data_IF_937564799935
#
_entry.id   IF_937564799935
#
_cell.length_a   1.000
_cell.length_b   1.000
_cell.length_c   1.000
_cell.angle_alpha   90.00
_cell.angle_beta   90.00
_cell.angle_gamma   90.00
#
_symmetry.space_group_name_H-M   'P 1'
#
loop_
_entity.id
_entity.type
_entity.pdbx_description
1 polymer ?
#
# COMPACT_ATOMS: atom_id res chain seq x y z
N UNK A 1 12.42 7.73 -4.32
CA UNK A 1 10.89 7.01 -4.26
C UNK A 1 10.77 5.94 -3.58
N UNK A 2 9.59 5.10 -2.81
CA UNK A 2 9.49 3.75 -2.99
C UNK A 2 10.44 2.97 -3.16
N UNK A 3 10.55 2.96 -4.60
CA UNK A 3 11.19 1.66 -5.29
C UNK A 3 12.82 1.82 -5.43
N UNK A 4 12.86 2.73 -4.58
CA UNK A 4 14.44 2.98 -4.37
C UNK A 4 15.05 2.24 -3.20
N UNK A 5 13.90 1.86 -2.26
CA UNK A 5 14.06 1.21 -0.96
C UNK A 5 13.20 -0.09 -0.76
N UNK A 6 12.20 -0.19 -1.45
CA UNK A 6 11.41 -1.45 -1.17
C UNK A 6 10.33 -1.16 -2.72
N UNK A 7 9.40 -2.71 -2.93
CA UNK A 7 10.06 -3.21 -2.44
C UNK A 7 10.94 -4.24 -3.48
N UNK A 8 11.23 -4.63 -3.28
CA UNK A 8 12.91 -5.56 -4.12
C UNK A 8 12.58 -6.76 -5.10
N UNK A 9 11.14 -7.07 -4.88
CA UNK A 9 10.48 -8.30 -5.51
C UNK A 9 10.20 -7.33 -7.43
N UNK A 10 10.41 -8.15 -8.09
CA UNK A 10 9.89 -7.97 -9.60
C UNK A 10 7.95 -8.78 -9.87
N UNK A 11 7.73 -8.82 -8.83
CA UNK A 11 6.43 -9.22 -9.03
C UNK A 11 5.30 -8.97 -8.15
N UNK A 12 4.73 -7.49 -8.38
CA UNK A 12 3.67 -6.70 -7.57
C UNK A 12 2.49 -6.85 -8.03
N UNK A 13 1.46 -7.07 -7.13
CA UNK A 13 0.15 -7.08 -7.40
C UNK A 13 -0.22 -5.37 -6.98
N UNK A 14 -1.14 -4.54 -8.02
CA UNK A 14 -1.58 -2.92 -7.29
C UNK A 14 -2.64 -3.61 -7.26
N UNK A 15 -3.62 -3.62 -5.85
CA UNK A 15 -4.85 -4.36 -5.93
C UNK A 15 -5.86 -3.42 -5.80
N UNK A 16 -5.38 -1.89 -5.88
CA UNK A 16 -6.63 -0.81 -5.71
C UNK A 16 -6.11 -0.30 -6.68
N UNK A 17 -6.05 -0.33 -8.04
CA UNK A 17 -5.07 0.54 -9.06
C UNK A 17 -5.62 1.94 -9.40
N UNK A 18 -6.81 2.21 -9.16
CA UNK A 18 -7.70 3.34 -9.43
C UNK A 18 -7.50 3.39 -11.04
N UNK A 19 -7.02 4.94 -11.86
CA UNK A 19 -6.38 4.96 -13.19
C UNK A 19 -5.44 4.82 -13.49
N UNK A 20 -4.58 3.90 -12.58
CA UNK A 20 -3.45 3.27 -12.74
C UNK A 20 -1.79 3.83 -12.30
N UNK A 21 -2.30 5.05 -11.68
CA UNK A 21 -1.00 6.11 -11.61
C UNK A 21 0.13 5.49 -10.98
N UNK A 22 0.24 4.57 -10.00
CA UNK A 22 0.93 3.57 -9.38
C UNK A 22 1.73 2.20 -9.96
N UNK A 23 0.42 2.20 -10.39
CA UNK A 23 0.84 0.59 -11.31
C UNK A 23 1.78 0.90 -12.39
N UNK A 24 1.11 1.58 -13.35
CA UNK A 24 1.93 2.66 -14.33
C UNK A 24 3.53 2.85 -14.24
N UNK A 25 3.93 2.57 -12.74
CA UNK A 25 5.21 3.30 -12.74
C UNK A 25 5.88 2.03 -12.23
N UNK A 26 4.73 0.57 -11.47
CA UNK A 26 5.54 -0.60 -11.33
C UNK A 26 5.88 -1.23 -12.83
N UNK A 27 5.18 -0.92 -14.02
CA UNK A 27 5.20 -1.21 -15.00
C UNK A 27 6.63 -0.83 -15.65
N UNK A 28 6.77 0.66 -15.83
CA UNK A 28 7.86 1.09 -16.29
C UNK A 28 9.21 0.42 -15.91
N UNK A 29 9.18 0.14 -14.70
CA UNK A 29 10.48 -0.42 -14.05
C UNK A 29 10.34 -2.11 -14.30
N UNK A 30 9.18 -2.61 -14.76
CA UNK A 30 9.33 -4.22 -15.17
C UNK A 30 9.01 -4.83 -13.81
N UNK A 31 8.57 -4.47 -12.59
CA UNK A 31 7.82 -4.87 -11.85
C UNK A 31 6.51 -5.10 -11.80
N UNK A 32 5.69 -4.86 -12.65
CA UNK A 32 4.04 -4.98 -12.32
C UNK A 32 3.58 -6.59 -13.13
N UNK A 33 3.39 -7.27 -12.17
CA UNK A 33 2.93 -8.28 -12.31
C UNK A 33 1.17 -8.42 -12.85
N UNK A 34 0.33 -7.76 -11.80
CA UNK A 34 -0.99 -7.30 -12.04
C UNK A 34 -1.55 -6.24 -11.52
N UNK A 35 -2.74 -5.60 -11.75
CA UNK A 35 -3.36 -4.61 -11.37
C UNK A 35 -4.66 -4.52 -11.34
N UNK A 36 -5.38 -4.65 -10.20
CA UNK A 36 -7.02 -5.12 -10.16
C UNK A 36 -7.77 -3.65 -9.59
N UNK A 37 -8.84 -3.27 -9.61
CA UNK A 37 -10.11 -2.86 -8.68
C UNK A 37 -11.41 -2.76 -8.77
N UNK A 38 -12.18 -2.54 -8.05
CA UNK A 38 -13.21 -2.70 -7.38
C UNK A 38 -14.12 -1.83 -8.80
N UNK A 39 -13.73 -0.41 -9.39
CA UNK A 39 -14.14 -0.20 -10.05
C UNK A 39 -13.71 0.26 -11.06
N UNK A 40 -14.09 0.49 -12.27
CA UNK A 40 -13.35 0.35 -13.62
C UNK A 40 -13.52 1.95 -14.01
N UNK A 41 -11.83 2.31 -14.03
CA UNK A 41 -11.23 3.72 -14.20
C UNK A 41 -10.12 3.51 -15.15
N UNK A 42 -10.47 2.52 -16.18
CA UNK A 42 -9.88 2.69 -17.34
C UNK A 42 -8.33 2.03 -17.37
N UNK A 43 -8.21 1.72 -16.27
CA UNK A 43 -6.79 0.91 -16.19
C UNK A 43 -6.65 -0.42 -15.23
N UNK A 44 -6.07 -1.59 -15.93
CA UNK A 44 -5.85 -2.66 -14.93
C UNK A 44 -7.51 -3.62 -15.00
N UNK A 45 -7.27 -4.89 -14.37
CA UNK A 45 -8.88 -5.62 -14.24
C UNK A 45 -9.98 -5.00 -13.35
N UNK A 46 -10.90 -4.40 -13.68
CA UNK A 46 -12.10 -3.92 -13.00
C UNK A 46 -13.01 -5.14 -12.69
N UNK A 47 -14.32 -4.93 -11.30
CA UNK A 47 -14.84 -5.42 -10.59
C UNK A 47 -14.57 -6.63 -9.74
N UNK A 48 -12.78 -6.50 -9.14
CA UNK A 48 -12.48 -7.41 -8.67
C UNK A 48 -12.00 -6.35 -6.98
N UNK A 49 -12.99 -7.11 -6.00
CA UNK A 49 -13.19 -6.95 -4.61
C UNK A 49 -11.96 -7.47 -3.94
N UNK A 50 -10.81 -6.54 -3.96
CA UNK A 50 -9.87 -7.42 -3.28
C UNK A 50 -9.97 -8.11 -1.57
N UNK A 51 -10.99 -7.17 -1.01
CA UNK A 51 -11.20 -7.78 0.42
C UNK A 51 -11.99 -9.32 0.41
N UNK A 52 -12.62 -9.50 -0.87
CA UNK A 52 -13.36 -10.85 -0.96
C UNK A 52 -12.62 -12.04 -1.83
N UNK A 53 -10.95 -11.28 -2.19
CA UNK A 53 -10.45 -12.53 -2.75
C UNK A 53 -9.68 -13.49 -1.88
N UNK A 54 -9.84 -14.67 -2.62
CA UNK A 54 -8.81 -15.85 -1.74
C UNK A 54 -7.82 -16.46 -2.76
N UNK A 55 -7.49 -15.61 -4.00
CA UNK A 55 -6.21 -16.26 -4.16
C UNK A 55 -4.99 -15.69 -4.47
N UNK A 56 -4.39 -16.55 -3.92
CA UNK A 56 -2.95 -16.56 -3.41
C UNK A 56 -2.21 -15.49 -4.26
N UNK A 57 -0.79 -14.46 -3.90
CA UNK A 57 -0.56 -13.66 -4.54
C UNK A 57 0.93 -14.08 -4.44
N UNK A 58 2.29 -15.09 -5.07
CA UNK A 58 3.36 -15.28 -4.73
C UNK A 58 5.05 -14.41 -5.41
N UNK A 59 4.11 -13.00 -4.49
CA UNK A 59 4.84 -11.65 -4.81
C UNK A 59 4.25 -10.36 -3.63
N UNK A 60 4.53 -9.36 -4.05
CA UNK A 60 4.59 -8.16 -3.13
C UNK A 60 3.32 -7.68 -3.34
N UNK A 61 2.48 -7.16 -2.42
CA UNK A 61 1.11 -6.12 -2.89
C UNK A 61 1.66 -5.11 -2.01
N UNK A 62 1.47 -4.06 -3.45
CA UNK A 62 1.74 -2.63 -2.88
C UNK A 62 0.45 -1.73 -3.67
N UNK A 63 0.02 -1.16 -3.12
CA UNK A 63 -1.16 -0.27 -3.15
C UNK A 63 -1.22 0.89 -2.29
N UNK A 64 -2.25 1.98 -2.71
CA UNK A 64 -2.62 3.05 -2.38
C UNK A 64 -4.13 3.27 -1.82
N UNK A 65 -4.23 1.93 -0.80
CA UNK A 65 -6.22 1.28 -0.38
C UNK A 65 -6.75 2.60 -0.27
N UNK A 66 -7.88 2.41 -0.12
CA UNK A 66 -9.07 3.02 0.10
C UNK A 66 -8.89 3.53 1.90
N UNK A 67 -8.44 4.54 2.23
CA UNK A 67 -8.29 5.00 3.64
C UNK A 67 -9.09 4.36 4.46
N UNK A 68 -10.53 4.48 4.10
CA UNK A 68 -11.37 3.87 5.09
C UNK A 68 -11.41 2.81 5.39
N UNK A 69 -10.82 1.38 4.70
CA UNK A 69 -10.96 0.11 4.41
C UNK A 69 -9.34 -0.43 4.44
N UNK A 70 -8.45 0.43 5.52
CA UNK A 70 -6.60 0.35 5.03
C UNK A 70 -6.62 -0.66 6.21
N UNK A 71 -7.51 -0.56 6.83
CA UNK A 71 -6.88 -2.08 8.03
C UNK A 71 -7.02 -3.77 7.47
N UNK A 72 -8.29 -3.00 6.79
CA UNK A 72 -8.77 -4.40 6.12
C UNK A 72 -8.22 -4.90 4.78
N UNK A 73 -7.48 -3.84 4.19
CA UNK A 73 -6.93 -4.03 2.91
C UNK A 73 -5.23 -5.14 3.10
N UNK A 74 -4.53 -4.05 4.14
CA UNK A 74 -3.05 -4.59 5.35
C UNK A 74 -3.67 -6.25 5.39
N UNK A 75 -4.57 -6.54 6.30
CA UNK A 75 -5.03 -7.98 7.00
C UNK A 75 -5.06 -8.44 5.65
N UNK A 76 -6.15 -8.37 5.06
CA UNK A 76 -6.08 -9.13 3.33
C UNK A 76 -4.97 -9.57 2.82
N UNK A 77 -3.57 -8.48 2.31
CA UNK A 77 -2.75 -8.61 1.85
C UNK A 77 -1.53 -9.58 2.31
N UNK A 78 -1.85 -9.63 3.84
CA UNK A 78 -1.17 -10.64 4.64
C UNK A 78 -1.78 -11.82 4.40
N UNK A 79 -2.74 -11.90 4.32
CA UNK A 79 -3.57 -13.57 4.28
C UNK A 79 -2.81 -13.61 2.70
N UNK A 80 -3.19 -13.10 1.82
CA UNK A 80 -2.26 -13.83 0.45
C UNK A 80 -1.35 -13.81 -0.13
N UNK A 81 -0.40 -12.98 0.60
CA UNK A 81 0.81 -13.35 0.64
C UNK A 81 1.73 -14.41 0.91
N UNK A 82 2.77 -15.05 0.51
CA UNK A 82 3.81 -15.86 1.45
C UNK A 82 4.59 -15.12 2.44
N UNK A 83 5.26 -16.26 3.44
CA UNK A 83 5.99 -14.99 4.43
C UNK A 83 7.50 -15.10 3.36
N UNK A 84 7.98 -13.83 4.20
CA UNK A 84 9.05 -13.19 3.54
C UNK A 84 8.51 -12.13 2.33
N UNK A 85 7.28 -12.46 1.74
CA UNK A 85 6.92 -11.03 0.73
C UNK A 85 6.75 -10.03 1.68
N UNK A 86 5.87 -8.55 0.84
CA UNK A 86 5.86 -7.45 1.32
C UNK A 86 4.48 -6.91 1.20
N UNK A 87 3.79 -6.40 2.21
CA UNK A 87 2.49 -5.50 1.74
C UNK A 87 3.05 -4.28 2.30
N UNK A 88 2.78 -3.28 0.80
CA UNK A 88 3.53 -2.08 0.87
C UNK A 88 2.06 -1.29 0.76
N UNK A 89 1.68 0.10 1.92
CA UNK A 89 0.57 0.61 2.15
C UNK A 89 0.80 2.23 1.98
N UNK A 90 0.64 3.00 0.78
CA UNK A 90 0.30 4.24 1.39
C UNK A 90 -0.90 4.79 1.95
N UNK A 91 -0.42 5.07 3.25
CA UNK A 91 -1.44 5.65 4.69
C UNK A 91 -1.13 6.92 5.07
N UNK A 92 -2.19 7.31 5.61
CA UNK A 92 -2.12 8.23 6.41
C UNK A 92 -1.30 7.93 7.77
N UNK A 93 -1.12 9.33 8.36
CA UNK A 93 0.49 8.57 9.63
C UNK A 93 -0.97 7.98 10.90
N UNK A 94 -1.63 8.96 10.72
CA UNK A 94 -3.21 8.65 11.79
C UNK A 94 -3.23 7.18 11.95
N UNK A 95 -3.01 6.47 10.76
CA UNK A 95 -2.82 4.97 10.92
C UNK A 95 -2.40 4.09 12.44
N UNK A 96 -1.41 4.71 12.80
CA UNK A 96 -0.69 4.41 13.51
C UNK A 96 -1.74 4.93 14.75
N UNK A 97 -2.55 5.62 15.09
CA UNK A 97 -2.95 6.14 16.24
C UNK A 97 -4.67 5.41 16.53
N UNK A 98 -4.55 4.22 17.20
CA UNK A 98 -5.89 4.09 17.17
C UNK A 98 -6.05 2.47 18.23
N UNK A 99 -6.84 2.90 18.89
CA UNK A 99 -7.31 1.84 19.85
C UNK A 99 -7.66 0.57 19.47
N UNK A 100 -8.21 0.49 18.32
CA UNK A 100 -9.04 -0.45 17.45
C UNK A 100 -8.23 -1.15 16.62
N UNK A 101 -6.94 -0.43 16.28
CA UNK A 101 -6.05 -1.05 15.59
C UNK A 101 -5.14 -1.87 16.56
N UNK A 102 -5.00 -1.43 17.75
CA UNK A 102 -3.55 -1.69 18.93
C UNK A 102 -3.54 -3.39 18.80
N UNK A 103 -4.76 -4.17 18.65
CA UNK A 103 -4.34 -5.44 19.05
C UNK A 103 -3.99 -6.01 17.35
N UNK A 104 -4.43 -5.53 16.40
CA UNK A 104 -3.55 -5.83 15.18
C UNK A 104 -2.26 -5.47 15.27
N UNK A 105 -1.43 -4.65 15.48
CA UNK A 105 -0.19 -3.93 15.69
C UNK A 105 0.65 -5.03 17.09
N UNK A 106 -0.42 -5.36 17.87
CA UNK A 106 0.47 -6.63 18.68
C UNK A 106 0.77 -7.92 18.28
N UNK A 107 0.39 -8.38 17.28
CA UNK A 107 0.10 -9.26 16.09
C UNK A 107 1.35 -9.10 15.03
N UNK A 108 1.02 -7.77 14.36
CA UNK A 108 1.67 -7.25 13.16
C UNK A 108 1.78 -5.95 12.81
N UNK A 109 3.33 -6.03 13.29
CA UNK A 109 4.02 -4.92 13.64
C UNK A 109 4.72 -4.88 12.07
N UNK A 110 4.65 -2.95 11.21
CA UNK A 110 4.84 -2.69 10.14
C UNK A 110 6.71 -2.68 10.33
N UNK A 111 7.55 -3.78 9.31
CA UNK A 111 8.53 -3.83 9.20
C UNK A 111 9.54 -2.52 9.66
N UNK A 112 9.24 -1.39 8.58
CA UNK A 112 9.23 -0.03 8.33
C UNK A 112 8.09 1.30 8.18
N UNK A 113 8.53 2.34 8.45
CA UNK A 113 7.50 3.04 7.93
C UNK A 113 8.08 4.16 7.64
N UNK A 114 7.85 4.38 6.16
CA UNK A 114 8.80 5.56 5.54
C UNK A 114 7.85 7.40 5.34
N UNK A 115 8.34 7.79 5.83
CA UNK A 115 8.24 9.26 5.82
C UNK A 115 8.38 9.52 5.15
N UNK A 116 7.78 10.84 4.08
CA UNK A 116 8.62 12.11 3.66
C UNK A 116 9.34 13.08 4.09
N UNK A 117 10.10 13.56 3.56
CA UNK A 117 10.75 14.79 4.10
C UNK A 117 10.69 15.85 3.50
N UNK A 118 9.42 15.50 2.08
CA UNK A 118 8.53 17.18 1.89
C UNK A 118 6.96 16.43 1.67
N UNK A 119 5.99 17.50 1.92
CA UNK A 119 4.90 17.30 1.98
C UNK A 119 4.42 16.53 0.43
N UNK A 120 3.71 15.19 0.30
CA UNK A 120 3.25 14.48 -0.75
C UNK A 120 1.41 15.35 -0.87
N UNK A 121 1.27 15.70 -2.05
CA UNK A 121 -0.08 15.87 -2.52
C UNK A 121 -0.58 15.03 -3.04
N UNK A 122 -1.27 13.87 -1.87
CA UNK A 122 -2.40 13.14 -2.63
C UNK A 122 -3.42 13.31 -2.85
N UNK A 123 -4.22 13.41 -4.61
CA UNK A 123 -4.88 14.05 -4.80
C UNK A 123 -6.42 12.76 -4.48
N UNK A 124 -7.38 12.55 -4.66
CA UNK A 124 -8.43 11.64 -4.30
C UNK A 124 -8.83 11.86 -5.75
N UNK A 125 -8.64 10.93 -6.67
CA UNK A 125 -8.70 10.59 -8.08
C UNK A 125 -7.91 11.30 -8.95
N UNK A 126 -7.22 12.01 -8.57
CA UNK A 126 -6.20 12.60 -9.49
C UNK A 126 -6.24 14.09 -9.36
N UNK A 127 -7.20 14.53 -9.05
CA UNK A 127 -7.37 16.16 -8.70
C UNK A 127 -6.57 16.77 -7.77
N UNK A 128 -5.23 17.11 -8.48
CA UNK A 128 -4.27 17.76 -7.40
C UNK A 128 -4.98 19.17 -7.07
N UNK A 129 -5.52 19.97 -8.23
CA UNK A 129 -5.51 20.76 -7.58
C UNK A 129 -7.17 21.46 -6.81
N UNK A 130 -8.15 19.84 -6.40
CA UNK A 130 -8.72 20.03 -5.29
C UNK A 130 -8.12 19.96 -3.47
N UNK A 131 -7.16 19.55 -3.44
CA UNK A 131 -5.99 19.15 -2.03
C UNK A 131 -5.58 21.01 -1.76
N UNK A 132 -5.92 21.79 -2.21
CA UNK A 132 -4.87 23.07 -1.70
C UNK A 132 -5.64 22.97 0.16
N UNK A 133 -4.56 22.96 0.73
CA UNK A 133 -4.62 22.69 2.29
C UNK A 133 -4.72 21.15 3.10
N UNK A 134 -4.39 20.29 2.30
CA UNK A 134 -4.88 18.66 2.99
C UNK A 134 -3.58 19.07 4.26
N UNK A 135 -3.63 18.77 5.35
CA UNK A 135 -3.27 18.89 6.44
C UNK A 135 -2.62 17.26 6.83
N UNK A 136 -2.98 16.32 6.03
CA UNK A 136 -2.71 14.79 6.25
C UNK A 136 -1.21 14.64 5.84
N UNK A 137 -0.92 14.12 6.71
CA UNK A 137 0.60 13.73 6.68
C UNK A 137 0.34 11.92 6.44
N UNK A 138 1.44 11.70 5.27
CA UNK A 138 1.14 10.15 4.31
C UNK A 138 2.71 9.40 4.37
N UNK A 139 3.00 8.45 4.94
CA UNK A 139 3.68 7.26 4.53
C UNK A 139 3.71 5.82 3.74
N UNK A 140 4.41 5.61 3.41
CA UNK A 140 4.66 4.00 3.29
C UNK A 140 4.91 3.18 4.27
N UNK A 141 3.46 2.53 4.60
CA UNK A 141 3.63 1.44 5.49
C UNK A 141 3.97 -0.16 4.83
N UNK A 142 5.21 -0.39 5.31
CA UNK A 142 5.69 -1.68 5.03
C UNK A 142 5.73 -3.06 6.18
N UNK A 143 5.09 -4.05 5.80
CA UNK A 143 4.59 -5.31 6.11
C UNK A 143 5.41 -6.06 5.17
N UNK A 144 6.23 -7.26 6.17
CA UNK A 144 7.29 -8.13 6.06
C UNK A 144 5.99 -9.11 6.22
N UNK A 145 5.75 -10.43 5.63
CA UNK A 145 5.02 -11.36 6.77
C UNK A 145 5.76 -12.66 7.10
N UNK A 146 5.08 -12.95 8.42
CA UNK A 146 6.54 -13.29 8.83
C UNK A 146 7.84 -12.56 10.08
N UNK A 147 7.69 -11.12 9.72
CA UNK A 147 8.36 -10.30 10.36
C UNK A 147 8.22 -10.82 12.18
N UNK A 148 9.31 -10.55 12.82
CA UNK A 148 9.25 -10.65 14.34
C UNK A 148 10.50 -9.76 14.84
N UNK A 149 11.10 -8.88 14.16
CA UNK A 149 11.73 -7.44 15.10
C UNK A 149 11.16 -6.13 15.10
N UNK A 150 11.64 -5.47 15.49
CA UNK A 150 10.68 -3.91 15.78
C UNK A 150 10.43 -3.52 14.59
N UNK A 151 9.48 -2.63 15.00
CA UNK A 151 9.31 -1.33 13.57
C UNK A 151 10.76 -0.33 13.42
N UNK A 152 11.08 0.23 12.40
CA UNK A 152 11.51 1.45 11.78
C UNK A 152 10.75 2.41 11.09
N UNK A 153 11.35 3.15 11.62
CA UNK A 153 11.13 4.78 10.74
C UNK A 153 12.37 5.26 10.08
N UNK A 154 12.02 5.41 8.96
CA UNK A 154 12.97 6.13 7.88
C UNK A 154 12.34 7.25 6.82
N UNK A 155 13.01 7.96 6.52
CA UNK A 155 12.72 9.17 5.51
C UNK A 155 13.05 8.53 4.67
N UNK A 156 12.43 9.40 3.41
CA UNK A 156 12.54 9.35 1.55
C UNK A 156 12.06 10.14 1.18
N UNK A 157 12.87 11.35 -0.03
CA UNK A 157 12.54 12.01 -0.72
C UNK A 157 12.56 12.11 -1.91
#
# INVERSE_FOLDING_TARGET
>A
MLLDVEPKSNNIWECACGAGHLAKVFEKYGKLAAASDLIDRGYGKSGVDFLRCSRHHNGDIVTNPPFRYALEFVQKALELIPDGRKVCMFLRIQFLESKARRKFFDEYLPQTVYVFTSRIKCAMNGDFEATKGSAALYAWFVWEKGWKGESRVRWIG
#
